data_IF_541202204838
#
_entry.id   IF_541202204838
#
_cell.length_a   1.000
_cell.length_b   1.000
_cell.length_c   1.000
_cell.angle_alpha   90.00
_cell.angle_beta   90.00
_cell.angle_gamma   90.00
#
_symmetry.space_group_name_H-M   'P 1'
#
loop_
_entity.id
_entity.type
_entity.pdbx_description
1 polymer ?
#
# COMPACT_ATOMS: atom_id res chain seq x y z
N UNK A 1 -35.94 32.52 28.51
CA UNK A 1 -34.92 31.60 28.61
C UNK A 1 -34.63 31.27 27.36
N UNK A 2 -33.16 31.51 27.47
CA UNK A 2 -32.96 30.90 25.77
C UNK A 2 -31.92 29.76 25.98
N UNK A 3 -32.20 28.87 25.40
CA UNK A 3 -31.69 27.49 25.00
C UNK A 3 -30.82 27.82 23.17
N UNK A 4 -29.60 27.83 23.59
CA UNK A 4 -29.34 28.53 21.84
C UNK A 4 -28.30 26.89 21.63
N UNK A 5 -29.42 26.10 20.84
CA UNK A 5 -29.18 24.79 20.67
C UNK A 5 -28.82 24.82 18.81
N UNK A 6 -27.38 25.71 18.89
CA UNK A 6 -26.09 25.47 17.93
C UNK A 6 -25.31 25.20 17.92
N UNK A 7 -25.32 23.83 18.33
CA UNK A 7 -23.26 23.42 18.74
C UNK A 7 -23.31 21.83 17.94
N UNK A 8 -24.72 21.49 16.74
CA UNK A 8 -24.42 20.32 16.63
C UNK A 8 -24.28 20.26 14.91
N UNK A 9 -22.52 20.72 14.82
CA UNK A 9 -22.45 20.52 13.17
C UNK A 9 -22.31 19.43 12.81
N UNK A 10 -23.44 18.96 12.38
CA UNK A 10 -23.07 17.66 11.74
C UNK A 10 -22.24 17.69 10.37
N UNK A 11 -20.40 17.39 10.27
CA UNK A 11 -19.56 17.68 9.55
C UNK A 11 -20.20 16.81 7.57
N UNK A 12 -20.77 17.58 7.01
CA UNK A 12 -20.70 16.80 5.30
C UNK A 12 -20.09 15.93 5.29
N UNK A 13 -20.51 14.95 5.18
CA UNK A 13 -19.74 13.28 5.16
C UNK A 13 -19.07 13.45 3.63
N UNK A 14 -19.57 14.36 2.53
CA UNK A 14 -18.40 14.44 1.47
C UNK A 14 -16.79 15.06 2.19
N UNK A 15 -16.80 16.30 2.92
CA UNK A 15 -16.15 17.01 3.39
C UNK A 15 -15.11 15.61 4.11
N UNK A 16 -15.95 14.72 4.87
CA UNK A 16 -14.77 14.52 5.56
C UNK A 16 -14.10 12.82 5.22
N UNK A 17 -14.68 12.69 4.03
CA UNK A 17 -14.07 11.12 3.15
C UNK A 17 -12.74 12.38 2.68
N UNK A 18 -13.09 13.57 2.39
CA UNK A 18 -12.20 14.23 1.11
C UNK A 18 -11.38 14.70 2.27
N UNK A 19 -11.05 14.99 3.68
CA UNK A 19 -10.03 14.95 4.14
C UNK A 19 -9.30 13.74 5.18
N UNK A 20 -10.06 12.77 4.67
CA UNK A 20 -9.52 11.46 5.08
C UNK A 20 -8.49 10.57 4.12
N UNK A 21 -9.58 11.11 2.74
CA UNK A 21 -8.47 10.66 1.47
C UNK A 21 -7.12 11.66 1.20
N UNK A 22 -7.36 12.82 1.53
CA UNK A 22 -6.05 14.03 1.49
C UNK A 22 -4.75 13.13 2.52
N UNK A 23 -5.36 13.01 4.08
CA UNK A 23 -4.29 12.55 4.99
C UNK A 23 -3.91 10.61 4.55
N UNK A 24 -4.84 9.67 4.02
CA UNK A 24 -3.88 8.63 2.90
C UNK A 24 -3.33 9.29 2.31
N UNK A 25 -3.12 9.83 1.26
CA UNK A 25 -2.75 10.10 0.45
C UNK A 25 -0.96 10.79 1.00
N UNK A 26 -1.16 11.62 1.51
CA UNK A 26 -0.01 12.00 2.39
C UNK A 26 1.15 11.29 3.01
N UNK A 27 0.07 10.11 4.23
CA UNK A 27 1.06 9.45 4.81
C UNK A 27 1.75 8.34 3.91
N UNK A 28 0.60 7.64 2.92
CA UNK A 28 1.19 6.68 1.91
C UNK A 28 2.31 7.14 0.93
N UNK A 29 2.57 8.83 0.60
CA UNK A 29 3.72 9.65 0.01
C UNK A 29 4.77 9.68 1.12
N UNK A 30 4.80 9.88 2.24
CA UNK A 30 5.67 9.86 3.27
C UNK A 30 6.29 8.26 3.73
N UNK A 31 5.51 7.28 3.90
CA UNK A 31 5.83 6.13 3.52
C UNK A 31 6.80 5.31 2.37
N UNK A 32 6.22 5.33 1.62
CA UNK A 32 6.77 5.69 -0.19
C UNK A 32 8.31 6.01 -0.10
N UNK A 33 7.74 7.24 0.47
CA UNK A 33 9.53 8.16 0.15
C UNK A 33 10.61 7.11 0.95
N UNK A 34 9.96 6.88 2.54
CA UNK A 34 10.98 6.39 2.73
C UNK A 34 11.85 4.56 2.73
N UNK A 35 10.32 4.16 1.75
CA UNK A 35 11.00 3.19 1.00
C UNK A 35 11.99 2.84 -0.11
N UNK A 36 11.79 4.31 -0.74
CA UNK A 36 12.59 4.34 -1.73
C UNK A 36 14.20 5.12 -1.01
N UNK A 37 14.50 5.51 -0.10
CA UNK A 37 15.67 5.45 0.62
C UNK A 37 16.05 4.38 1.40
N UNK A 38 15.04 3.76 1.78
CA UNK A 38 15.57 2.03 2.58
C UNK A 38 16.01 1.22 1.41
N UNK A 39 14.93 1.12 0.55
CA UNK A 39 15.44 -0.32 0.15
C UNK A 39 16.58 -0.30 -0.66
N UNK A 40 17.78 0.91 -1.18
CA UNK A 40 18.95 0.39 -1.75
C UNK A 40 19.68 -0.01 -0.72
N UNK A 41 19.23 0.18 0.39
CA UNK A 41 20.60 0.12 1.87
C UNK A 41 20.69 -1.34 2.29
N UNK A 42 19.25 -1.92 2.22
CA UNK A 42 18.37 -2.88 2.38
C UNK A 42 18.90 -4.36 1.69
N UNK A 43 18.68 -3.95 0.24
CA UNK A 43 19.26 -4.90 -0.89
C UNK A 43 20.56 -4.86 -1.02
N UNK A 44 21.37 -4.06 -0.31
CA UNK A 44 23.39 -4.07 -0.76
C UNK A 44 23.28 -4.81 1.00
N UNK A 45 22.83 -4.73 2.03
CA UNK A 45 22.72 -5.28 3.16
C UNK A 45 22.56 -6.88 2.95
N UNK A 46 21.49 -7.47 2.30
CA UNK A 46 21.17 -8.56 1.42
C UNK A 46 22.20 -9.06 0.19
N UNK A 47 22.46 -8.86 -0.23
CA UNK A 47 24.08 -9.05 -1.27
C UNK A 47 25.32 -9.43 -0.44
N UNK A 48 25.30 -8.70 0.90
CA UNK A 48 26.55 -9.32 1.27
C UNK A 48 26.79 -11.21 1.97
N UNK A 49 25.60 -11.84 1.93
CA UNK A 49 25.16 -13.13 1.94
C UNK A 49 26.26 -13.67 0.82
N UNK A 50 26.54 -12.62 -0.29
CA UNK A 50 27.59 -13.29 -1.05
C UNK A 50 28.76 -13.01 -1.29
N UNK A 51 29.12 -12.21 -0.62
CA UNK A 51 30.65 -11.37 0.05
C UNK A 51 31.66 -12.70 0.25
N UNK A 52 32.58 -12.35 -0.01
CA UNK A 52 34.04 -13.41 0.33
C UNK A 52 34.25 -13.28 1.93
N UNK A 53 34.63 -14.47 2.33
CA UNK A 53 34.57 -14.90 3.77
C UNK A 53 36.13 -14.74 3.90
N UNK A 54 36.76 -13.55 4.58
CA UNK A 54 38.09 -13.65 5.05
C UNK A 54 37.81 -14.22 6.71
N UNK A 55 39.42 -14.52 7.23
CA UNK A 55 39.56 -14.51 8.15
C UNK A 55 40.08 -13.27 9.12
N UNK A 56 39.31 -12.58 10.01
CA UNK A 56 39.35 -11.24 10.41
C UNK A 56 39.96 -12.24 12.08
N UNK A 57 40.53 -10.77 13.36
CA UNK A 57 40.72 -10.62 14.83
C UNK A 57 40.34 -9.38 15.11
N UNK A 58 39.92 -9.77 16.11
CA UNK A 58 38.79 -8.64 17.23
C UNK A 58 40.11 -8.10 17.77
N UNK A 59 40.30 -6.46 17.26
CA UNK A 59 41.28 -5.91 17.98
C UNK A 59 40.56 -5.19 19.22
N UNK A 60 39.40 -4.96 19.23
CA UNK A 60 38.49 -4.08 20.41
C UNK A 60 36.59 -4.87 20.54
N UNK A 61 36.42 -4.97 21.60
CA UNK A 61 34.95 -4.97 21.68
C UNK A 61 34.51 -4.76 23.09
N UNK A 62 33.34 -3.79 22.92
CA UNK A 62 32.87 -3.35 23.79
C UNK A 62 30.81 -3.13 24.26
N UNK A 63 30.58 -3.50 24.91
CA UNK A 63 28.98 -2.99 24.93
C UNK A 63 29.06 -1.79 25.84
N UNK A 64 28.80 -0.86 24.99
CA UNK A 64 28.19 0.81 25.76
C UNK A 64 26.63 0.29 26.73
N UNK A 65 26.64 0.93 27.24
CA UNK A 65 25.57 1.05 28.18
C UNK A 65 25.21 2.90 28.43
N UNK A 66 23.76 3.40 27.47
CA UNK A 66 22.88 4.63 28.26
C UNK A 66 21.54 4.27 29.08
N UNK A 67 21.63 4.87 29.87
CA UNK A 67 20.73 4.94 30.73
C UNK A 67 19.92 6.67 30.48
N UNK A 68 18.78 6.58 30.29
CA UNK A 68 17.96 7.80 31.14
C UNK A 68 16.56 7.36 31.64
N UNK A 69 15.88 8.64 31.71
CA UNK A 69 15.05 8.34 32.47
C UNK A 69 13.62 7.45 31.65
N UNK A 70 13.67 7.28 30.89
CA UNK A 70 13.11 6.70 29.77
C UNK A 70 13.46 4.96 29.49
N UNK A 71 14.70 4.67 30.19
CA UNK A 71 15.01 3.18 30.83
C UNK A 71 16.46 3.29 30.42
N UNK A 72 17.51 2.15 30.27
CA UNK A 72 18.58 1.91 29.33
C UNK A 72 18.56 1.01 28.26
N UNK A 73 19.54 1.65 27.52
CA UNK A 73 19.70 1.53 25.81
C UNK A 73 20.98 0.60 26.20
N UNK A 74 21.70 -0.72 25.12
CA UNK A 74 23.02 -0.80 24.87
C UNK A 74 23.35 -0.91 23.58
N UNK A 75 24.50 -0.73 23.00
CA UNK A 75 25.10 -0.54 21.68
C UNK A 75 26.19 -1.45 21.83
N UNK A 76 26.45 -2.29 20.88
CA UNK A 76 27.69 -3.39 20.47
C UNK A 76 28.62 -2.21 19.66
N UNK A 77 30.02 -2.71 19.58
CA UNK A 77 30.78 -1.85 19.11
C UNK A 77 32.31 -2.99 19.07
N UNK A 78 32.73 -3.03 17.75
CA UNK A 78 33.68 -4.04 17.20
C UNK A 78 34.55 -3.82 16.41
N UNK A 79 35.54 -3.30 17.32
CA UNK A 79 37.10 -2.77 15.96
C UNK A 79 37.63 -4.33 15.45
N UNK A 80 37.97 -4.71 14.81
CA UNK A 80 38.54 -5.91 14.18
C UNK A 80 39.32 -5.52 12.92
N UNK A 81 40.31 -6.46 12.23
CA UNK A 81 41.27 -6.61 11.58
C UNK A 81 41.24 -7.43 10.76
N UNK A 82 41.62 -7.31 9.57
CA UNK A 82 41.55 -8.22 8.54
C UNK A 82 42.11 -8.29 7.19
N UNK A 83 42.71 -9.42 6.55
CA UNK A 83 43.75 -9.41 5.31
C UNK A 83 42.63 -10.17 3.98
N UNK A 84 43.32 -8.99 2.98
CA UNK A 84 42.94 -9.32 1.88
C UNK A 84 44.21 -9.20 0.45
N UNK A 85 44.52 -9.96 0.29
CA UNK A 85 45.87 -9.71 -1.10
C UNK A 85 47.10 -8.92 0.11
N UNK A 86 48.06 -9.65 1.06
CA UNK A 86 49.23 -9.23 1.30
C UNK A 86 48.65 -7.78 2.31
N UNK A 87 47.44 -7.44 2.28
CA UNK A 87 47.13 -6.15 2.85
C UNK A 87 46.25 -6.41 4.14
N UNK A 88 46.27 -5.44 4.83
CA UNK A 88 45.58 -5.32 6.42
C UNK A 88 44.69 -4.27 6.54
N UNK A 89 43.58 -4.57 6.42
CA UNK A 89 42.15 -3.71 6.58
C UNK A 89 41.70 -3.73 7.75
N UNK A 90 41.04 -2.77 8.30
CA UNK A 90 40.26 -2.57 9.41
C UNK A 90 38.84 -2.04 9.45
N UNK A 91 38.01 -2.68 10.32
CA UNK A 91 36.53 -1.53 10.13
C UNK A 91 35.90 -1.77 11.64
N UNK A 92 35.12 -1.25 11.84
CA UNK A 92 34.06 -1.26 13.27
C UNK A 92 32.77 -1.91 12.53
N UNK A 93 32.36 -1.73 11.50
CA UNK A 93 31.02 -2.26 10.59
C UNK A 93 30.88 -3.64 11.16
N UNK A 94 29.67 -4.14 11.85
CA UNK A 94 28.81 -5.56 12.08
C UNK A 94 27.90 -5.42 11.07
N UNK A 95 27.09 -4.36 10.68
CA UNK A 95 26.10 -4.83 8.98
C UNK A 95 26.15 -3.91 8.38
N UNK A 96 25.86 -3.49 7.20
CA UNK A 96 25.86 -2.30 6.13
C UNK A 96 24.44 -1.78 6.66
N UNK A 97 23.99 -1.38 7.86
CA UNK A 97 22.37 -0.87 8.45
C UNK A 97 22.18 -1.47 10.05
N UNK A 98 22.33 -0.21 11.19
CA UNK A 98 22.29 0.17 12.55
C UNK A 98 21.58 -1.46 12.94
N UNK A 99 20.85 -2.24 12.47
CA UNK A 99 19.86 -3.13 13.57
C UNK A 99 20.75 -3.69 14.57
N UNK A 100 21.84 -4.90 14.11
CA UNK A 100 22.15 -5.51 14.86
C UNK A 100 22.89 -4.58 16.04
N UNK A 101 23.46 -3.62 15.17
CA UNK A 101 24.52 -2.45 16.29
C UNK A 101 23.74 -1.46 17.44
N UNK A 102 22.61 -1.95 16.77
CA UNK A 102 21.41 -0.58 17.31
C UNK A 102 20.86 -1.21 19.10
N UNK A 103 20.18 -0.28 19.44
CA UNK A 103 19.70 -0.27 20.76
C UNK A 103 18.41 -1.26 21.06
N UNK A 104 18.29 -2.14 19.93
CA UNK A 104 16.88 -2.64 19.53
C UNK A 104 17.27 -4.53 19.41
N UNK A 105 18.60 -4.29 19.35
CA UNK A 105 19.40 -6.12 19.74
C UNK A 105 19.69 -6.12 20.97
N UNK A 106 19.23 -7.09 21.86
CA UNK A 106 19.02 -7.72 23.19
C UNK A 106 20.33 -7.69 23.97
N UNK A 107 20.61 -7.31 25.05
CA UNK A 107 21.12 -7.37 25.38
C UNK A 107 22.32 -8.84 25.86
N UNK A 108 21.22 -9.84 26.13
CA UNK A 108 22.21 -11.07 26.21
C UNK A 108 22.40 -11.88 24.90
N UNK A 109 22.07 -10.79 23.69
CA UNK A 109 23.03 -11.18 22.40
C UNK A 109 24.24 -10.69 22.44
N UNK A 110 23.92 -9.42 22.90
CA UNK A 110 25.66 -8.38 23.02
C UNK A 110 26.66 -9.34 23.67
N UNK A 111 26.19 -9.29 25.01
CA UNK A 111 26.90 -10.94 25.91
C UNK A 111 27.53 -11.63 24.98
N UNK A 112 26.44 -12.14 24.54
CA UNK A 112 26.57 -13.63 23.67
C UNK A 112 27.76 -13.72 22.71
N UNK A 113 27.47 -12.25 22.15
CA UNK A 113 28.82 -12.29 20.68
C UNK A 113 30.10 -11.91 21.42
N UNK A 114 29.89 -10.96 22.17
CA UNK A 114 31.35 -11.12 23.34
C UNK A 114 32.00 -11.89 23.73
N UNK A 115 31.15 -12.32 24.19
CA UNK A 115 31.37 -14.22 25.03
C UNK A 115 32.29 -14.96 23.74
N UNK A 116 31.94 -14.33 22.70
CA UNK A 116 31.91 -16.17 21.63
C UNK A 116 32.92 -15.02 20.50
N UNK A 117 33.57 -14.02 20.64
CA UNK A 117 34.63 -13.20 19.98
C UNK A 117 35.53 -12.22 20.86
N UNK A 118 36.00 -13.02 21.97
CA UNK A 118 36.70 -11.70 22.92
C UNK A 118 37.62 -10.70 22.45
N UNK A 119 37.92 -10.17 22.30
CA UNK A 119 39.58 -9.47 22.23
C UNK A 119 40.61 -10.36 21.94
N UNK A 120 41.51 -10.46 20.66
CA UNK A 120 42.04 -11.18 20.18
C UNK A 120 41.96 -12.94 19.62
N UNK A 121 40.40 -13.14 19.87
CA UNK A 121 40.16 -14.14 18.97
C UNK A 121 40.01 -13.66 17.71
N UNK A 122 39.41 -14.84 16.90
CA UNK A 122 39.47 -14.58 15.40
C UNK A 122 37.84 -14.65 15.38
N UNK A 123 37.73 -13.89 14.25
CA UNK A 123 36.31 -13.86 13.63
C UNK A 123 35.80 -13.77 12.35
N UNK A 124 34.46 -14.01 12.24
CA UNK A 124 35.00 -14.30 10.28
C UNK A 124 34.27 -12.86 9.79
N UNK A 125 34.43 -12.63 9.09
CA UNK A 125 34.63 -11.45 8.24
C UNK A 125 34.54 -11.53 6.69
N UNK A 126 33.42 -10.64 6.11
CA UNK A 126 32.70 -10.72 4.93
C UNK A 126 33.13 -9.37 3.77
N UNK A 127 34.17 -9.50 3.09
CA UNK A 127 34.41 -8.53 2.15
C UNK A 127 33.58 -8.18 0.88
N UNK A 128 33.55 -6.86 0.24
CA UNK A 128 32.81 -6.26 -0.82
C UNK A 128 33.78 -6.64 -1.95
N UNK A 129 33.59 -7.82 -2.60
CA UNK A 129 34.35 -8.48 -3.63
C UNK A 129 35.03 -7.20 -4.63
N UNK A 130 34.44 -6.18 -4.61
CA UNK A 130 34.57 -4.95 -5.35
C UNK A 130 35.44 -3.85 -4.71
N UNK A 131 35.32 -4.01 -3.11
CA UNK A 131 35.86 -2.65 -2.37
C UNK A 131 36.46 -3.47 -1.11
N UNK A 132 37.90 -3.96 -1.37
CA UNK A 132 38.57 -4.85 0.07
C UNK A 132 38.20 -3.94 1.14
N UNK A 133 38.27 -2.42 1.36
CA UNK A 133 38.19 -1.47 2.74
C UNK A 133 36.46 -1.88 3.44
N UNK A 134 35.79 -2.20 2.68
CA UNK A 134 34.73 -2.90 2.89
C UNK A 134 34.33 -3.86 3.37
N UNK A 135 33.95 -4.59 4.71
CA UNK A 135 33.35 -5.22 5.34
C UNK A 135 32.13 -5.55 6.01
N UNK A 136 31.80 -6.40 6.92
CA UNK A 136 30.59 -6.70 7.75
C UNK A 136 30.83 -8.26 8.26
N UNK A 137 30.86 -8.29 9.37
CA UNK A 137 30.90 -9.97 10.47
C UNK A 137 29.17 -10.47 10.64
N UNK A 138 28.31 -9.73 9.94
CA UNK A 138 26.67 -10.00 9.87
C UNK A 138 26.07 -9.91 8.63
N UNK A 139 25.60 -11.15 7.78
CA UNK A 139 25.54 -10.92 6.61
C UNK A 139 23.88 -11.17 6.07
N UNK A 140 23.63 -10.23 5.71
CA UNK A 140 22.16 -10.29 5.22
C UNK A 140 21.20 -10.00 6.24
N UNK A 141 20.01 -10.53 6.68
CA UNK A 141 19.18 -10.75 7.48
C UNK A 141 18.86 -11.42 8.17
N UNK A 142 18.83 -11.42 9.50
CA UNK A 142 18.50 -12.28 11.14
C UNK A 142 17.33 -12.85 10.91
N UNK A 143 16.28 -13.77 10.88
CA UNK A 143 14.77 -13.86 11.42
C UNK A 143 14.88 -13.52 12.70
N UNK A 144 13.53 -12.72 12.93
CA UNK A 144 13.60 -11.68 13.65
C UNK A 144 14.65 -10.63 14.14
N UNK A 145 14.97 -9.87 12.84
CA UNK A 145 15.61 -8.68 13.14
C UNK A 145 14.79 -7.74 12.92
N UNK A 146 14.72 -6.14 13.30
CA UNK A 146 14.05 -5.23 13.29
C UNK A 146 14.21 -4.75 11.79
N UNK A 147 14.93 -5.36 10.93
CA UNK A 147 15.06 -5.47 9.50
C UNK A 147 13.34 -5.68 8.58
N UNK A 148 13.44 -7.15 9.39
CA UNK A 148 12.09 -8.03 8.72
C UNK A 148 10.99 -7.32 9.35
N UNK A 149 10.86 -6.67 10.36
CA UNK A 149 9.77 -6.09 10.92
C UNK A 149 9.39 -4.86 10.65
N UNK A 150 10.57 -3.96 10.25
CA UNK A 150 10.23 -2.73 9.20
C UNK A 150 9.86 -2.83 7.80
N UNK A 151 10.49 -3.81 7.19
CA UNK A 151 10.40 -4.03 5.83
C UNK A 151 8.45 -5.03 5.85
N UNK A 152 8.30 -5.67 6.46
CA UNK A 152 7.06 -6.18 6.83
C UNK A 152 6.22 -5.15 6.80
N UNK A 153 6.50 -4.26 7.81
CA UNK A 153 5.44 -3.71 8.37
C UNK A 153 5.16 -2.13 6.77
N UNK A 154 6.04 -1.59 6.71
CA UNK A 154 5.84 -0.64 5.79
C UNK A 154 5.18 -0.81 4.46
N UNK A 155 6.04 -2.54 4.01
CA UNK A 155 4.91 -2.94 3.08
C UNK A 155 3.64 -3.05 3.06
N UNK A 156 3.53 -3.60 4.00
CA UNK A 156 1.63 -3.71 4.53
C UNK A 156 1.12 -2.79 4.62
N UNK A 157 1.55 -1.51 4.82
CA UNK A 157 0.73 -0.09 4.57
C UNK A 157 0.35 0.09 3.19
N UNK A 158 1.73 0.15 2.43
CA UNK A 158 1.56 0.31 1.09
C UNK A 158 0.45 -0.53 0.66
N UNK A 159 0.69 -1.80 0.81
CA UNK A 159 -0.64 -3.07 0.08
C UNK A 159 -2.08 -2.34 0.08
N UNK A 160 -2.33 -2.08 1.73
CA UNK A 160 -3.44 -1.77 2.36
C UNK A 160 -3.52 -0.41 1.81
N UNK A 161 -3.13 0.54 1.49
CA UNK A 161 -3.24 1.97 0.71
C UNK A 161 -3.40 1.03 -1.14
N UNK A 162 -2.78 0.41 -1.20
CA UNK A 162 -2.84 0.17 -3.22
C UNK A 162 -4.24 -0.51 -3.34
N UNK A 163 -4.73 -1.78 -2.23
CA UNK A 163 -5.93 -2.30 -2.34
C UNK A 163 -6.82 -1.33 -1.96
N UNK A 164 -7.08 -0.15 -0.94
CA UNK A 164 -8.07 0.96 -0.90
C UNK A 164 -8.18 1.93 -2.36
N UNK A 165 -6.93 1.98 -3.29
CA UNK A 165 -7.53 2.79 -4.04
C UNK A 165 -8.07 2.24 -5.34
N UNK A 166 -7.18 0.57 -5.30
CA UNK A 166 -7.96 -0.31 -6.42
C UNK A 166 -8.98 -0.48 -6.43
N UNK A 167 -9.55 -0.82 -5.02
CA UNK A 167 -10.78 -0.78 -4.68
C UNK A 167 -12.14 0.18 -5.08
N UNK A 168 -11.74 1.38 -4.67
CA UNK A 168 -12.44 2.49 -4.74
C UNK A 168 -12.59 2.93 -6.67
N UNK A 169 -11.57 2.56 -7.39
CA UNK A 169 -11.54 2.47 -8.82
C UNK A 169 -12.09 1.85 -9.66
N UNK A 170 -12.25 -0.17 -8.85
CA UNK A 170 -13.09 -0.91 -9.37
C UNK A 170 -14.49 -0.94 -9.00
N UNK A 171 -14.93 0.33 -8.49
CA UNK A 171 -16.22 0.38 -7.51
C UNK A 171 -17.06 1.45 -8.17
N UNK A 172 -15.88 2.69 -9.23
CA UNK A 172 -16.52 3.60 -10.11
C UNK A 172 -16.50 3.16 -11.43
N UNK A 173 -15.62 1.44 -12.06
CA UNK A 173 -15.58 1.00 -13.12
C UNK A 173 -17.34 0.42 -12.70
N UNK A 174 -17.69 -0.24 -12.14
CA UNK A 174 -18.73 -0.90 -12.13
C UNK A 174 -20.56 0.07 -11.97
N UNK A 175 -20.11 1.17 -11.17
CA UNK A 175 -21.04 2.01 -11.48
C UNK A 175 -21.16 3.14 -12.70
N UNK A 176 -19.84 2.93 -13.88
CA UNK A 176 -20.19 3.03 -15.39
C UNK A 176 -21.06 2.29 -16.12
N UNK A 177 -20.69 1.03 -15.77
CA UNK A 177 -21.53 -0.09 -16.55
C UNK A 177 -23.09 0.09 -16.09
N UNK A 178 -23.15 0.02 -14.75
CA UNK A 178 -24.55 0.46 -14.02
C UNK A 178 -25.11 1.72 -14.67
N UNK A 179 -24.66 2.79 -15.62
CA UNK A 179 -25.05 3.97 -16.29
C UNK A 179 -25.09 3.71 -17.99
N UNK A 180 -24.91 2.09 -18.09
CA UNK A 180 -24.90 2.21 -19.64
C UNK A 180 -26.53 2.47 -19.86
N UNK A 181 -26.58 3.75 -20.99
CA UNK A 181 -27.99 4.05 -21.11
C UNK A 181 -28.55 3.37 -22.11
N UNK A 182 -29.24 2.83 -21.40
CA UNK A 182 -30.78 2.56 -22.01
C UNK A 182 -31.04 3.06 -22.99
N UNK A 183 -30.93 3.20 -24.13
CA UNK A 183 -31.84 4.05 -24.98
C UNK A 183 -33.26 3.75 -25.21
N UNK A 184 -34.06 4.35 -24.99
CA UNK A 184 -35.32 3.96 -25.37
C UNK A 184 -35.51 3.87 -26.94
N UNK A 185 -35.50 2.71 -26.94
CA UNK A 185 -36.07 2.33 -28.50
C UNK A 185 -37.15 2.35 -28.89
N UNK A 186 -37.75 3.21 -29.71
CA UNK A 186 -38.89 3.83 -30.41
C UNK A 186 -40.16 2.86 -30.61
N UNK A 187 -41.24 2.98 -29.97
CA UNK A 187 -42.57 2.11 -30.60
C UNK A 187 -42.52 0.57 -30.30
N UNK A 188 -43.21 0.11 -29.79
CA UNK A 188 -43.93 -0.59 -30.07
C UNK A 188 -45.45 -0.65 -29.13
N UNK A 189 -46.65 -0.53 -29.71
CA UNK A 189 -47.78 -0.38 -28.79
C UNK A 189 -48.36 -1.35 -27.81
N UNK A 190 -49.25 -1.15 -26.72
CA UNK A 190 -49.21 -2.25 -25.78
C UNK A 190 -50.40 -3.37 -26.13
N UNK A 191 -49.62 -4.49 -25.96
CA UNK A 191 -50.77 -5.32 -26.39
C UNK A 191 -52.25 -5.59 -25.82
N UNK A 192 -53.14 -6.06 -26.30
CA UNK A 192 -54.73 -5.76 -25.98
C UNK A 192 -54.66 -6.95 -24.62
N UNK A 193 -55.07 -5.98 -23.56
CA UNK A 193 -55.77 -6.59 -22.24
C UNK A 193 -56.85 -7.27 -22.66
N UNK A 194 -56.76 -8.46 -22.71
CA UNK A 194 -58.21 -9.86 -22.96
C UNK A 194 -59.17 -9.21 -21.71
N UNK A 195 -60.59 -9.42 -22.20
CA UNK A 195 -61.35 -9.78 -20.83
C UNK A 195 -62.03 -10.60 -21.40
N UNK A 196 -62.50 -11.70 -20.95
CA UNK A 196 -63.33 -13.07 -21.29
C UNK A 196 -64.35 -12.59 -20.48
N UNK A 197 -65.71 -13.34 -20.43
CA UNK A 197 -66.25 -13.57 -22.19
C UNK A 197 -67.96 -13.15 -21.52
N UNK A 198 -68.98 -11.92 -22.03
CA UNK A 198 -69.96 -12.14 -22.13
C UNK A 198 -70.98 -12.76 -22.92
N UNK A 199 -72.04 -13.48 -23.23
CA UNK A 199 -72.80 -14.31 -24.13
C UNK A 199 -73.82 -14.43 -24.98
N UNK A 200 -74.11 -14.87 -26.19
CA UNK A 200 -75.17 -15.06 -26.86
C UNK A 200 -75.95 -13.88 -27.40
N UNK A 201 -75.91 -13.49 -28.82
CA UNK A 201 -77.03 -12.99 -29.16
C UNK A 201 -78.60 -13.94 -29.74
N UNK A 202 -79.59 -13.61 -30.13
CA UNK A 202 -79.87 -12.00 -30.72
C UNK A 202 -81.13 -11.18 -30.35
N UNK A 203 -81.57 -10.36 -30.49
CA UNK A 203 -83.00 -9.98 -31.67
C UNK A 203 -83.06 -8.05 -31.64
N UNK A 204 -83.36 -8.30 -32.97
CA UNK A 204 -84.34 -7.16 -33.44
C UNK A 204 -83.63 -5.93 -33.75
N UNK A 205 -84.32 -4.79 -33.92
CA UNK A 205 -85.08 -3.39 -34.49
C UNK A 205 -83.74 -2.30 -34.39
N UNK A 206 -84.15 -1.49 -35.61
CA UNK A 206 -84.68 -0.08 -35.95
C UNK A 206 -83.32 1.03 -35.73
N UNK A 207 -82.66 1.22 -37.13
CA UNK A 207 -82.69 2.63 -37.72
C UNK A 207 -82.63 4.03 -37.01
N UNK A 208 -81.91 5.39 -37.62
CA UNK A 208 -81.05 5.14 -38.56
C UNK A 208 -80.02 6.38 -38.56
N UNK A 209 -79.72 7.23 -39.36
CA UNK A 209 -78.86 8.71 -39.16
C UNK A 209 -77.25 8.51 -39.32
N UNK A 210 -76.57 8.85 -39.87
CA UNK A 210 -76.25 10.47 -40.65
C UNK A 210 -75.13 10.79 -39.77
N UNK A 211 -74.06 11.21 -40.61
CA UNK A 211 -73.43 11.54 -41.71
C UNK A 211 -71.80 12.04 -41.82
N UNK A 212 -71.13 12.68 -42.79
CA UNK A 212 -70.28 12.70 -43.24
C UNK A 212 -68.59 13.04 -42.41
N UNK A 213 -67.54 13.26 -42.65
CA UNK A 213 -67.56 12.98 -43.73
C UNK A 213 -65.29 13.64 -44.09
N UNK A 214 -64.95 13.35 -45.28
CA UNK A 214 -64.22 13.45 -46.13
C UNK A 214 -63.76 15.19 -46.12
N UNK A 215 -62.85 16.11 -46.33
CA UNK A 215 -61.35 16.06 -46.87
C UNK A 215 -60.40 16.66 -46.01
N UNK A 216 -58.81 16.86 -46.50
CA UNK A 216 -58.28 16.29 -47.28
C UNK A 216 -56.70 15.85 -47.13
N UNK A 217 -55.39 15.71 -47.46
CA UNK A 217 -54.99 16.29 -48.67
C UNK A 217 -53.65 15.86 -48.30
N UNK A 218 -52.43 16.80 -48.94
CA UNK A 218 -51.39 16.37 -49.65
C UNK A 218 -50.37 17.72 -50.37
N UNK A 219 -49.62 18.34 -49.35
CA UNK A 219 -48.42 18.80 -50.04
C UNK A 219 -47.27 19.45 -48.89
N UNK A 220 -46.00 19.46 -48.72
CA UNK A 220 -45.51 19.69 -50.02
C UNK A 220 -44.05 20.22 -49.48
N UNK A 221 -42.57 19.24 -50.38
CA UNK A 221 -41.39 19.21 -49.87
C UNK A 221 -40.86 21.04 -50.88
N UNK A 222 -39.86 21.32 -49.77
CA UNK A 222 -38.65 21.70 -50.41
C UNK A 222 -37.97 22.96 -49.59
N UNK A 223 -36.50 23.24 -49.13
CA UNK A 223 -35.67 23.70 -49.00
C UNK A 223 -36.10 24.84 -47.37
N UNK A 224 -34.77 25.34 -46.89
CA UNK A 224 -33.20 24.92 -47.20
C UNK A 224 -32.36 26.50 -47.89
N UNK A 225 -31.45 26.31 -46.41
CA UNK A 225 -30.57 27.96 -46.53
C UNK A 225 -31.80 28.77 -46.31
#
# INVERSE_FOLDING_TARGET
>A
MPFDEDTNRIGNPTQSNTIVLVITIVFFAIVFAIDIFAAPLHYEQWQTKNWDRTQGTVEKIYIWETCGDDGCSSRLEVDYSYEVDDTVYRSDQLSLVDWEDSSDSSLEWKEDFERKHPKGSSIDVFVDPNDSDRSVLITGFSIGSGAFTNIAILSCFNLVAIFMIGARIAMRGTMLEGIGIHLEDPEEPPAEYSKEPDDEGPETTEEPSEEVGWWEGDDGAERGI
#
